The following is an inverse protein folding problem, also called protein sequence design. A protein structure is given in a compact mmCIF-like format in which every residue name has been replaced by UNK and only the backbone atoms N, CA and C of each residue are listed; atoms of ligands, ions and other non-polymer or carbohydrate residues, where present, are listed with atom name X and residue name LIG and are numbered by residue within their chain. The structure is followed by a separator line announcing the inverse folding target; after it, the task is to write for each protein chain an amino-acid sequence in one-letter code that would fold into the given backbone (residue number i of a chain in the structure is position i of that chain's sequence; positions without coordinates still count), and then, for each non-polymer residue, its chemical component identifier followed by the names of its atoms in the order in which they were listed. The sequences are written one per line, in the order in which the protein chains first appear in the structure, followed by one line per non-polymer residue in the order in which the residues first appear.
data_IF_131934203157
#
_entry.id   IF_131934203157
#
_cell.length_a   1.000
_cell.length_b   1.000
_cell.length_c   1.000
_cell.angle_alpha   90.00
_cell.angle_beta   90.00
_cell.angle_gamma   90.00
#
_symmetry.space_group_name_H-M   'P 1'
#
loop_
_entity.id
_entity.type
_entity.pdbx_description
1 polymer ?
#
# COMPACT_ATOMS: atom_id res chain seq x y z
N UNK A 1 -23.24 -0.13 -8.76
CA UNK A 1 -21.53 0.36 -9.01
C UNK A 1 -21.44 0.67 -10.54
N UNK A 2 -22.15 1.20 -11.34
CA UNK A 2 -22.50 0.86 -12.69
C UNK A 2 -22.14 2.49 -12.86
N UNK A 3 -22.34 3.26 -12.24
CA UNK A 3 -22.13 4.94 -12.60
C UNK A 3 -20.45 5.12 -12.82
N UNK A 4 -19.85 4.40 -12.33
CA UNK A 4 -17.95 4.60 -12.27
C UNK A 4 -17.30 4.75 -13.68
N UNK A 5 -18.11 3.41 -14.33
CA UNK A 5 -17.25 4.00 -15.87
C UNK A 5 -18.04 5.21 -16.30
N UNK A 6 -19.14 5.77 -16.23
CA UNK A 6 -19.45 6.43 -16.77
C UNK A 6 -18.59 7.92 -15.87
N UNK A 7 -18.26 8.17 -15.44
CA UNK A 7 -17.22 9.25 -14.66
C UNK A 7 -15.83 8.70 -14.70
N UNK A 8 -15.17 8.83 -15.81
CA UNK A 8 -13.59 8.27 -15.65
C UNK A 8 -12.68 9.68 -14.83
N UNK A 9 -13.12 10.57 -15.02
CA UNK A 9 -12.79 11.59 -14.58
C UNK A 9 -12.93 11.91 -13.18
N UNK A 10 -13.91 11.46 -12.39
CA UNK A 10 -14.14 11.50 -11.14
C UNK A 10 -13.40 10.48 -10.63
N UNK A 11 -13.53 9.83 -10.97
CA UNK A 11 -12.50 8.44 -10.66
C UNK A 11 -10.80 8.98 -10.76
N UNK A 12 -10.63 9.39 -11.87
CA UNK A 12 -8.88 10.00 -11.47
C UNK A 12 -8.58 10.45 -10.25
N UNK A 13 -9.93 11.38 -10.46
CA UNK A 13 -9.08 12.45 -9.27
C UNK A 13 -9.18 11.43 -8.20
N UNK A 14 -10.12 11.11 -7.42
CA UNK A 14 -10.42 10.04 -6.21
C UNK A 14 -8.87 9.65 -6.01
N UNK A 15 -8.38 8.79 -7.02
CA UNK A 15 -7.28 8.17 -7.03
C UNK A 15 -6.23 9.13 -7.16
N UNK A 16 -5.93 10.21 -7.65
CA UNK A 16 -5.11 11.16 -7.33
C UNK A 16 -4.73 11.48 -5.61
N UNK A 17 -6.24 11.86 -5.53
CA UNK A 17 -6.15 12.18 -3.97
C UNK A 17 -5.62 10.63 -2.76
N UNK A 18 -6.28 9.92 -3.55
CA UNK A 18 -5.67 8.93 -2.48
C UNK A 18 -3.99 8.57 -2.93
N UNK A 19 -3.72 8.96 -3.85
CA UNK A 19 -2.01 8.63 -4.16
C UNK A 19 -1.43 9.80 -3.42
N UNK A 20 -1.74 11.09 -3.18
CA UNK A 20 -1.03 12.08 -2.91
C UNK A 20 -1.19 12.03 -1.04
N UNK A 21 -2.65 11.59 -0.91
CA UNK A 21 -2.91 11.49 1.11
C UNK A 21 -3.73 10.18 1.11
N UNK A 22 -2.84 9.50 0.71
CA UNK A 22 -4.10 7.87 1.39
C UNK A 22 -4.31 7.83 3.14
N UNK A 23 -5.16 7.21 3.26
CA UNK A 23 -5.94 6.80 4.75
C UNK A 23 -5.15 6.90 5.64
N UNK A 24 -4.12 5.53 5.22
CA UNK A 24 -3.20 4.71 5.91
C UNK A 24 -1.54 5.15 4.79
N UNK A 25 -1.00 6.25 5.21
CA UNK A 25 0.63 6.90 4.45
C UNK A 25 1.25 5.43 5.15
N UNK A 26 1.12 4.66 5.72
CA UNK A 26 1.96 3.26 6.37
C UNK A 26 1.28 2.00 6.26
N UNK A 27 0.17 1.81 5.60
CA UNK A 27 -0.72 0.58 5.57
C UNK A 27 -0.90 0.05 7.32
N UNK A 28 -0.97 -1.02 7.06
CA UNK A 28 -0.96 -1.83 8.29
C UNK A 28 0.12 -3.04 8.31
N UNK A 29 0.94 -2.28 9.52
CA UNK A 29 2.06 -3.30 10.03
C UNK A 29 2.08 -4.77 9.34
N UNK A 30 2.73 -4.95 9.08
CA UNK A 30 3.10 -6.72 8.46
C UNK A 30 3.91 -7.23 9.64
N UNK A 31 3.63 -8.46 9.95
CA UNK A 31 4.97 -9.16 10.29
C UNK A 31 5.70 -10.61 9.56
N UNK A 32 6.23 -10.86 9.65
CA UNK A 32 7.47 -12.06 8.71
C UNK A 32 7.03 -13.06 9.67
N UNK A 33 6.35 -13.96 8.96
CA UNK A 33 6.00 -15.14 9.32
C UNK A 33 6.82 -16.21 9.30
N UNK A 34 8.10 -16.28 7.81
CA UNK A 34 9.23 -17.22 7.91
C UNK A 34 10.07 -16.02 7.42
N UNK A 35 11.25 -16.75 7.97
CA UNK A 35 12.61 -15.42 7.03
C UNK A 35 12.55 -15.33 5.66
N UNK A 36 13.26 -14.46 5.13
CA UNK A 36 13.22 -14.20 3.71
C UNK A 36 14.69 -13.55 3.51
N UNK A 37 14.99 -13.55 2.19
CA UNK A 37 15.67 -12.77 1.60
C UNK A 37 15.58 -11.85 1.05
N UNK A 38 15.58 -10.28 1.11
CA UNK A 38 14.61 -9.24 0.03
C UNK A 38 15.91 -8.07 -0.58
N UNK A 39 16.24 -8.01 -1.39
CA UNK A 39 17.58 -7.10 -2.21
C UNK A 39 18.69 -8.20 -1.93
N UNK A 40 18.86 -9.19 -1.02
CA UNK A 40 20.16 -9.41 -0.84
C UNK A 40 20.56 -9.18 1.33
N UNK A 41 18.93 -8.61 1.80
CA UNK A 41 19.00 -8.41 3.15
C UNK A 41 18.38 -9.13 3.96
N UNK A 42 19.26 -9.97 4.64
CA UNK A 42 18.28 -10.84 5.31
C UNK A 42 17.42 -10.77 6.13
N UNK A 43 16.19 -11.07 6.22
CA UNK A 43 14.87 -10.65 6.99
C UNK A 43 14.38 -11.36 8.13
N UNK A 44 14.32 -11.66 9.37
CA UNK A 44 14.18 -12.29 10.23
C UNK A 44 12.96 -12.86 10.33
N UNK A 45 12.90 -13.92 11.06
CA UNK A 45 11.32 -14.22 11.47
C UNK A 45 10.82 -14.01 12.69
N UNK A 46 9.18 -13.25 12.59
CA UNK A 46 8.95 -12.00 13.31
C UNK A 46 9.50 -11.02 13.55
N UNK A 47 10.01 -10.10 11.89
CA UNK A 47 10.19 -8.81 11.72
C UNK A 47 9.32 -8.19 11.36
N UNK A 48 9.35 -6.75 12.00
CA UNK A 48 7.50 -6.03 11.30
C UNK A 48 8.16 -5.38 10.51
N UNK A 49 7.49 -4.74 9.09
CA UNK A 49 7.28 -4.73 8.17
C UNK A 49 6.26 -3.01 7.92
N UNK A 50 7.07 -2.60 8.00
CA UNK A 50 5.53 -1.27 7.62
C UNK A 50 6.43 -0.54 6.34
N UNK A 51 4.98 -0.35 5.95
CA UNK A 51 4.69 0.00 4.26
C UNK A 51 5.61 1.48 4.29
N UNK A 52 5.96 2.20 2.90
CA UNK A 52 5.67 3.70 3.30
C UNK A 52 5.83 3.74 1.90
N UNK A 53 3.90 4.29 1.85
CA UNK A 53 3.15 4.48 0.43
C UNK A 53 3.70 6.15 0.07
N UNK A 54 3.74 6.72 1.13
CA UNK A 54 4.24 8.43 0.99
C UNK A 54 5.17 8.74 0.88
#
# INVERSE_FOLDING_TARGET
MDDKEALPYLNAVVREVQRWAPIAPTGVSHRVTEYDVYEGYFIPKGTTVIANFC
#
